data_IF_132090174838
#
_entry.id   IF_132090174838
#
_cell.length_a   1.000
_cell.length_b   1.000
_cell.length_c   1.000
_cell.angle_alpha   90.00
_cell.angle_beta   90.00
_cell.angle_gamma   90.00
#
_symmetry.space_group_name_H-M   'P 1'
#
loop_
_entity.id
_entity.type
_entity.pdbx_description
1 polymer ?
#
# COMPACT_ATOMS: atom_id res chain seq x y z
N UNK A 1 43.56 -4.25 -12.80
CA UNK A 1 42.79 -4.53 -13.95
C UNK A 1 40.89 -4.24 -13.67
N UNK A 2 41.03 -3.02 -13.14
CA UNK A 2 39.48 -2.35 -12.12
C UNK A 2 39.13 -0.81 -12.89
N UNK A 3 39.01 -0.76 -14.04
CA UNK A 3 38.31 0.78 -14.03
C UNK A 3 37.99 0.70 -15.12
N UNK A 4 36.74 -0.08 -15.34
CA UNK A 4 36.12 0.05 -16.68
C UNK A 4 34.08 -0.17 -16.60
N UNK A 5 33.85 0.38 -15.00
CA UNK A 5 32.04 -0.27 -15.34
C UNK A 5 31.60 1.08 -14.83
N UNK A 6 31.91 2.05 -14.38
CA UNK A 6 31.66 3.63 -13.65
C UNK A 6 31.15 4.68 -14.36
N UNK A 7 31.58 4.63 -15.98
CA UNK A 7 30.82 5.95 -16.59
C UNK A 7 29.86 5.07 -17.98
N UNK A 8 29.14 4.14 -17.52
CA UNK A 8 28.25 3.66 -18.44
C UNK A 8 26.89 4.15 -17.92
N UNK A 9 26.24 4.18 -16.38
CA UNK A 9 25.12 4.16 -15.98
C UNK A 9 25.08 6.12 -16.05
N UNK A 10 25.68 6.75 -15.98
CA UNK A 10 25.63 8.03 -16.04
C UNK A 10 24.83 8.77 -17.55
N UNK A 11 26.15 8.02 -18.25
CA UNK A 11 25.20 8.29 -19.89
C UNK A 11 24.11 8.19 -20.53
N UNK A 12 23.11 7.18 -20.06
CA UNK A 12 21.94 6.50 -19.71
C UNK A 12 20.65 7.36 -19.34
N UNK A 13 21.22 7.98 -18.18
CA UNK A 13 20.20 8.68 -17.23
C UNK A 13 20.53 10.08 -17.84
N UNK A 14 21.54 10.78 -18.77
CA UNK A 14 21.70 12.04 -19.80
C UNK A 14 20.99 11.94 -20.83
N UNK A 15 21.01 10.58 -21.71
CA UNK A 15 20.36 10.10 -22.80
C UNK A 15 18.39 10.33 -22.60
N UNK A 16 18.09 9.78 -21.15
CA UNK A 16 16.45 10.14 -21.12
C UNK A 16 16.33 11.75 -21.01
N UNK A 17 17.15 12.30 -20.27
CA UNK A 17 16.62 13.88 -20.48
C UNK A 17 16.69 14.71 -21.27
N UNK A 18 17.57 14.41 -21.98
CA UNK A 18 16.88 15.21 -23.56
C UNK A 18 16.13 14.85 -24.20
N UNK A 19 15.29 13.55 -24.08
CA UNK A 19 14.01 13.79 -24.89
C UNK A 19 12.88 13.97 -24.36
N UNK A 20 12.98 14.90 -23.24
CA UNK A 20 11.48 15.23 -22.60
C UNK A 20 11.22 16.17 -23.00
N UNK A 21 12.07 17.01 -23.55
CA UNK A 21 11.85 18.39 -24.06
C UNK A 21 10.52 18.30 -24.21
N UNK A 22 9.74 17.77 -25.65
CA UNK A 22 8.56 18.00 -25.97
C UNK A 22 7.72 17.38 -26.09
N UNK A 23 7.46 16.27 -25.12
CA UNK A 23 6.77 15.61 -23.69
C UNK A 23 5.76 16.85 -23.52
N UNK A 24 4.39 17.03 -23.69
CA UNK A 24 3.61 17.69 -22.07
C UNK A 24 4.02 16.51 -21.20
N UNK A 25 5.05 17.32 -19.98
CA UNK A 25 5.10 16.20 -18.67
C UNK A 25 4.82 16.87 -17.92
N UNK A 26 3.88 16.50 -16.98
CA UNK A 26 2.84 16.61 -16.29
C UNK A 26 3.38 15.65 -14.47
N UNK A 27 3.42 16.33 -13.61
CA UNK A 27 4.15 15.95 -12.39
C UNK A 27 3.31 16.10 -11.32
N UNK A 28 2.32 15.14 -10.96
CA UNK A 28 1.86 15.44 -9.57
C UNK A 28 1.78 14.67 -8.22
N UNK A 29 1.62 15.51 -7.51
CA UNK A 29 2.24 14.90 -6.02
C UNK A 29 0.74 14.73 -5.17
N UNK A 30 0.68 13.63 -4.01
CA UNK A 30 -0.97 13.91 -4.26
C UNK A 30 -0.50 12.81 -2.49
N UNK A 31 -1.39 13.32 -1.72
CA UNK A 31 -2.10 12.63 -0.35
C UNK A 31 -3.52 11.97 -0.47
N UNK A 32 -3.29 10.41 -0.03
CA UNK A 32 -4.28 9.64 -0.13
C UNK A 32 -5.48 9.48 1.64
N UNK A 33 -6.10 9.25 1.16
CA UNK A 33 -6.98 8.11 2.55
C UNK A 33 -7.47 7.68 2.26
N UNK A 34 -7.78 6.36 2.47
CA UNK A 34 -8.77 5.79 2.30
C UNK A 34 -8.76 4.27 3.38
N UNK A 35 -9.13 2.91 2.90
CA UNK A 35 -9.01 1.47 3.61
C UNK A 35 -9.05 0.41 2.58
N UNK A 36 -8.18 -0.25 2.88
CA UNK A 36 -8.32 -2.01 2.20
C UNK A 36 -8.92 -2.89 3.14
N UNK A 37 -8.87 -3.82 2.56
CA UNK A 37 -9.54 -5.13 3.23
C UNK A 37 -9.64 -6.30 3.19
N UNK A 38 -9.22 -7.35 3.59
CA UNK A 38 -9.36 -8.74 3.35
C UNK A 38 -9.98 -9.31 4.56
N UNK A 39 -10.50 -10.53 3.86
CA UNK A 39 -11.40 -10.89 5.25
C UNK A 39 -10.58 -11.83 5.82
N UNK A 40 -11.37 -12.47 6.90
CA UNK A 40 -10.71 -13.66 8.11
C UNK A 40 -10.08 -14.82 7.49
N UNK A 41 -9.52 -15.66 7.02
CA UNK A 41 -9.74 -16.85 6.81
C UNK A 41 -10.66 -17.91 8.14
N UNK A 42 -11.84 -18.26 7.81
CA UNK A 42 -12.60 -19.55 8.49
C UNK A 42 -11.38 -20.50 9.13
N UNK A 43 -10.28 -20.76 8.68
CA UNK A 43 -9.87 -21.95 8.60
C UNK A 43 -7.87 -21.81 10.10
N UNK A 44 -7.91 -20.32 10.48
CA UNK A 44 -6.60 -20.52 11.19
C UNK A 44 -5.26 -19.79 9.74
N UNK A 45 -4.36 -19.38 10.96
CA UNK A 45 -3.02 -19.00 9.86
C UNK A 45 -2.67 -20.00 10.52
N UNK A 46 -2.12 -20.65 9.72
CA UNK A 46 -1.13 -21.46 9.84
C UNK A 46 0.55 -20.43 9.51
N UNK A 47 0.77 -19.86 9.92
CA UNK A 47 2.08 -19.09 9.35
C UNK A 47 3.56 -20.06 10.04
N UNK A 48 3.76 -20.71 9.25
CA UNK A 48 5.65 -21.49 9.46
C UNK A 48 6.06 -20.62 10.16
N UNK A 49 6.19 -19.48 10.97
CA UNK A 49 6.84 -18.76 11.53
C UNK A 49 5.81 -18.60 12.71
N UNK A 50 6.37 -19.56 13.90
CA UNK A 50 6.12 -19.45 15.35
C UNK A 50 4.99 -18.97 16.01
N UNK A 51 4.81 -17.53 15.39
CA UNK A 51 3.09 -16.59 15.87
C UNK A 51 2.33 -17.15 15.46
N UNK A 52 1.71 -18.80 15.37
CA UNK A 52 0.59 -19.12 15.57
C UNK A 52 -0.02 -19.00 16.48
N UNK A 53 -0.21 -17.76 17.34
CA UNK A 53 -1.25 -17.39 18.57
C UNK A 53 -2.29 -17.75 18.90
N UNK A 54 -3.00 -18.36 17.08
CA UNK A 54 -4.59 -19.03 17.27
C UNK A 54 -4.62 -20.33 16.82
N UNK A 55 -4.91 -21.10 18.03
CA UNK A 55 -5.30 -22.68 17.46
C UNK A 55 -6.20 -22.64 16.69
N UNK A 56 -5.63 -23.48 15.26
CA UNK A 56 -6.82 -24.23 14.77
C UNK A 56 -8.62 -24.13 14.88
N UNK A 57 -9.32 -22.99 14.61
CA UNK A 57 -10.33 -23.11 14.83
C UNK A 57 -11.08 -24.13 13.70
N UNK A 58 -11.49 -25.01 14.08
CA UNK A 58 -12.43 -26.07 13.56
C UNK A 58 -13.99 -25.50 13.37
N UNK A 59 -14.64 -24.98 12.66
CA UNK A 59 -15.85 -24.58 12.43
C UNK A 59 -16.90 -25.65 12.62
N UNK A 60 -17.03 -24.87 14.12
CA UNK A 60 -18.32 -26.00 14.80
C UNK A 60 -17.51 -26.41 15.89
N UNK A 61 -16.35 -26.77 16.69
CA UNK A 61 -15.40 -27.03 17.63
C UNK A 61 -16.56 -26.77 19.13
N UNK A 62 -16.77 -25.54 19.10
CA UNK A 62 -17.72 -25.58 20.26
C UNK A 62 -16.73 -25.11 21.24
N UNK A 63 -15.79 -24.82 20.91
CA UNK A 63 -14.55 -24.61 21.88
C UNK A 63 -14.94 -22.79 22.14
N UNK A 64 -14.41 -22.58 23.37
CA UNK A 64 -14.95 -20.77 23.93
C UNK A 64 -13.78 -20.05 23.82
N UNK A 65 -12.44 -20.51 23.10
CA UNK A 65 -11.20 -20.03 23.53
C UNK A 65 -10.82 -20.39 21.56
N UNK A 66 -12.03 -20.17 20.98
CA UNK A 66 -11.57 -20.03 19.57
C UNK A 66 -12.25 -18.63 19.27
N UNK A 67 -10.88 -17.97 18.75
CA UNK A 67 -10.88 -16.50 18.72
C UNK A 67 -11.07 -16.08 17.19
N UNK A 68 -12.24 -15.91 16.56
CA UNK A 68 -11.92 -15.49 14.63
C UNK A 68 -10.84 -14.23 14.46
N UNK A 69 -10.16 -15.48 13.67
CA UNK A 69 -8.59 -14.52 12.67
C UNK A 69 -9.54 -13.08 12.55
N UNK A 70 -8.46 -12.15 12.51
CA UNK A 70 -8.41 -10.64 12.59
C UNK A 70 -8.27 -10.49 10.70
N UNK A 71 -9.40 -9.87 10.47
CA UNK A 71 -9.39 -9.43 8.95
C UNK A 71 -8.49 -7.95 8.75
N UNK A 72 -7.48 -7.54 7.61
CA UNK A 72 -6.70 -6.56 7.16
C UNK A 72 -7.81 -5.93 7.18
N UNK A 73 -7.67 -4.54 7.61
CA UNK A 73 -9.07 -3.67 7.49
C UNK A 73 -8.13 -2.41 8.17
N UNK A 74 -8.97 -1.31 8.43
CA UNK A 74 -8.72 -0.24 8.99
C UNK A 74 -8.10 1.44 8.16
N UNK A 75 -7.85 2.37 8.59
CA UNK A 75 -7.71 3.58 8.10
C UNK A 75 -6.44 3.38 7.28
N UNK A 76 -5.85 3.82 6.05
CA UNK A 76 -5.06 3.98 5.03
C UNK A 76 -4.37 5.91 5.37
N UNK A 77 -3.20 6.04 5.20
CA UNK A 77 -2.64 7.61 4.69
C UNK A 77 -2.02 7.16 3.65
N UNK A 78 -1.86 7.78 2.53
CA UNK A 78 -1.31 7.61 1.20
C UNK A 78 -0.69 8.69 0.97
N UNK A 79 0.38 8.19 0.61
CA UNK A 79 1.40 9.11 -0.21
C UNK A 79 1.85 8.83 -1.58
N UNK A 80 1.47 9.82 -2.76
CA UNK A 80 2.11 9.06 -3.89
C UNK A 80 2.60 10.49 -5.46
N UNK A 81 2.76 9.92 -6.16
CA UNK A 81 3.23 10.85 -7.20
C UNK A 81 3.33 10.30 -8.37
N UNK A 82 2.98 10.78 -9.46
CA UNK A 82 2.51 10.42 -11.16
C UNK A 82 3.44 11.24 -11.41
N UNK A 83 4.30 10.71 -12.85
CA UNK A 83 4.93 11.39 -14.16
C UNK A 83 4.19 11.13 -15.04
N UNK A 84 3.52 12.29 -15.45
CA UNK A 84 3.02 11.41 -17.44
C UNK A 84 4.21 11.72 -18.37
N UNK A 85 4.87 10.66 -18.88
CA UNK A 85 5.64 11.10 -20.11
C UNK A 85 5.18 11.37 -21.10
N UNK A 86 3.97 11.14 -21.30
CA UNK A 86 2.98 11.58 -22.82
C UNK A 86 1.94 11.60 -21.92
N UNK A 87 0.78 12.14 -23.34
CA UNK A 87 -0.44 12.79 -23.21
C UNK A 87 -1.10 11.23 -22.31
N UNK A 88 -1.05 10.18 -22.73
CA UNK A 88 -1.49 9.01 -21.91
C UNK A 88 -1.20 7.72 -21.19
N UNK A 89 0.55 7.82 -21.33
CA UNK A 89 1.52 7.13 -20.52
C UNK A 89 1.97 7.51 -19.30
N UNK A 90 2.41 7.13 -18.44
CA UNK A 90 3.07 7.98 -17.51
C UNK A 90 3.55 6.60 -16.06
N UNK A 91 4.64 6.69 -15.24
CA UNK A 91 4.69 6.10 -14.25
C UNK A 91 3.98 6.60 -13.08
N UNK A 92 3.49 5.96 -12.20
CA UNK A 92 3.71 6.33 -11.27
C UNK A 92 4.67 5.68 -9.60
N UNK A 93 4.16 6.28 -8.42
CA UNK A 93 4.97 6.10 -6.93
C UNK A 93 3.27 6.16 -6.18
N UNK A 94 3.32 4.95 -5.38
CA UNK A 94 2.12 5.10 -3.84
C UNK A 94 2.95 4.09 -3.25
N UNK A 95 2.57 4.71 -1.81
CA UNK A 95 2.62 4.28 -0.49
C UNK A 95 1.74 4.37 0.43
N UNK A 96 0.89 3.26 0.63
CA UNK A 96 -0.04 3.54 1.62
C UNK A 96 0.06 2.97 3.21
N UNK A 97 -0.10 3.42 3.79
CA UNK A 97 0.56 3.12 5.25
C UNK A 97 -0.64 3.37 6.06
N UNK A 98 -0.48 2.31 6.96
CA UNK A 98 -1.50 1.93 8.31
C UNK A 98 -1.15 3.10 9.55
N UNK A 99 -1.68 4.14 9.88
CA UNK A 99 -1.19 4.77 11.16
C UNK A 99 -1.61 4.12 12.30
N UNK A 100 -2.99 3.75 12.23
CA UNK A 100 -2.81 2.95 13.70
C UNK A 100 -2.69 1.79 13.33
N UNK A 101 -2.38 0.89 14.67
CA UNK A 101 -2.36 -0.09 14.66
C UNK A 101 -3.88 -0.87 15.20
N UNK A 102 -3.72 -2.38 14.04
CA UNK A 102 -5.11 -3.10 14.11
C UNK A 102 -5.15 -4.22 15.23
N UNK A 103 -6.13 -4.66 15.75
CA UNK A 103 -5.89 -6.08 17.27
C UNK A 103 -6.11 -7.40 15.77
N UNK A 104 -4.82 -8.12 16.00
CA UNK A 104 -4.75 -9.09 15.86
C UNK A 104 -4.74 -10.23 16.30
N UNK A 105 -6.00 -10.73 17.33
CA UNK A 105 -6.38 -11.68 18.14
C UNK A 105 -5.19 -10.76 19.76
N UNK A 106 -4.60 -11.41 20.02
CA UNK A 106 -3.92 -11.06 21.36
C UNK A 106 -2.28 -10.05 21.16
N UNK A 107 -2.35 -10.14 19.36
CA UNK A 107 -0.96 -9.10 18.88
C UNK A 107 -2.03 -8.34 18.66
N UNK A 108 -1.31 -7.10 17.89
CA UNK A 108 -1.43 -6.02 17.31
C UNK A 108 -0.89 -5.98 16.00
N UNK A 109 -1.31 -5.57 14.86
CA UNK A 109 -0.88 -5.56 13.42
C UNK A 109 -1.14 -4.29 13.06
N UNK A 110 0.06 -3.96 11.80
CA UNK A 110 0.17 -2.63 10.81
C UNK A 110 0.73 -3.46 9.46
N UNK A 111 -0.01 -2.69 8.51
CA UNK A 111 0.12 -3.09 7.28
C UNK A 111 0.45 -1.71 6.45
N UNK A 112 1.41 -1.68 5.91
CA UNK A 112 1.97 -0.82 4.82
C UNK A 112 1.80 -1.60 3.23
N UNK A 113 1.57 -0.75 2.38
CA UNK A 113 1.89 -0.81 0.69
C UNK A 113 2.62 0.29 -0.27
N UNK A 114 3.38 -0.62 -0.58
CA UNK A 114 4.09 0.75 -1.49
C UNK A 114 4.32 0.03 -3.26
N UNK A 115 4.21 0.59 -3.88
CA UNK A 115 4.29 0.58 -5.40
C UNK A 115 4.54 1.22 -6.68
N UNK A 116 5.40 0.99 -7.43
CA UNK A 116 5.70 1.19 -8.65
C UNK A 116 5.14 0.79 -9.81
N UNK A 117 4.06 1.85 -10.36
CA UNK A 117 3.29 2.25 -11.26
C UNK A 117 3.83 2.65 -12.83
N UNK A 118 2.97 1.46 -13.41
CA UNK A 118 2.65 2.35 -15.15
C UNK A 118 1.36 2.84 -14.76
N UNK A 119 1.15 3.96 -15.72
CA UNK A 119 0.00 4.56 -15.66
C UNK A 119 -0.23 4.77 -17.26
N UNK A 120 -1.50 4.50 -17.57
CA UNK A 120 -2.42 4.70 -18.97
C UNK A 120 -3.21 5.37 -18.43
N UNK A 121 -4.03 6.48 -19.16
CA UNK A 121 -4.48 7.93 -19.10
C UNK A 121 -5.65 7.48 -20.72
N UNK A 122 -6.68 6.32 -20.98
CA UNK A 122 -7.40 6.69 -22.01
C UNK A 122 -8.08 7.87 -21.87
N UNK A 123 -8.48 8.18 -21.09
CA UNK A 123 -9.25 9.73 -21.39
C UNK A 123 -8.60 11.09 -20.57
N UNK A 124 -7.77 11.52 -21.18
CA UNK A 124 -6.91 12.93 -20.21
C UNK A 124 -7.39 13.78 -20.95
N UNK A 125 -8.27 14.86 -20.23
CA UNK A 125 -9.08 16.19 -20.54
C UNK A 125 -8.37 17.16 -19.30
N UNK A 126 -8.91 18.67 -19.81
CA UNK A 126 -8.39 19.52 -18.65
C UNK A 126 -9.36 19.60 -17.37
N UNK A 127 -10.24 18.98 -17.07
CA UNK A 127 -10.78 18.83 -16.43
C UNK A 127 -11.60 17.38 -15.84
N UNK A 128 -11.00 16.32 -16.14
CA UNK A 128 -10.92 14.95 -15.60
C UNK A 128 -10.00 13.79 -16.49
N UNK A 129 -9.21 12.96 -15.97
CA UNK A 129 -8.38 12.29 -16.69
C UNK A 129 -8.78 10.75 -16.01
N UNK A 130 -9.46 10.06 -16.59
CA UNK A 130 -9.14 8.38 -16.19
C UNK A 130 -7.74 7.50 -16.49
N UNK A 131 -7.66 7.04 -15.18
CA UNK A 131 -6.03 6.32 -15.29
C UNK A 131 -6.38 5.17 -14.70
N UNK A 132 -5.64 3.94 -15.42
CA UNK A 132 -5.43 2.66 -15.33
C UNK A 132 -4.55 2.74 -14.71
N UNK A 133 -4.19 1.86 -13.86
CA UNK A 133 -2.51 1.84 -12.96
C UNK A 133 -2.42 0.32 -13.10
N UNK A 134 -0.72 -0.23 -13.13
CA UNK A 134 -0.63 -1.82 -12.30
C UNK A 134 0.73 -1.46 -12.42
N UNK A 135 0.99 -2.42 -11.63
CA UNK A 135 2.25 -1.92 -10.81
C UNK A 135 2.92 -3.18 -10.20
N UNK A 136 3.81 -3.28 -9.23
CA UNK A 136 4.79 -4.18 -8.84
C UNK A 136 5.13 -3.40 -7.38
N UNK A 137 5.79 -4.19 -6.60
CA UNK A 137 5.94 -3.17 -4.83
C UNK A 137 6.08 -4.64 -4.05
N UNK A 138 5.63 -4.14 -2.40
CA UNK A 138 5.27 -4.94 -1.24
C UNK A 138 4.87 -4.32 -0.08
N UNK A 139 3.97 -5.48 0.11
CA UNK A 139 3.04 -5.64 1.24
C UNK A 139 3.86 -5.69 2.42
N UNK A 140 4.08 -4.96 4.07
CA UNK A 140 4.83 -5.38 4.88
C UNK A 140 4.06 -5.37 5.80
N UNK A 141 3.51 -6.40 6.73
CA UNK A 141 2.91 -6.91 7.59
C UNK A 141 3.75 -6.54 9.19
N UNK A 142 3.54 -5.68 10.13
CA UNK A 142 4.31 -6.01 11.08
C UNK A 142 3.84 -5.96 12.33
N UNK A 143 3.96 -7.30 13.39
CA UNK A 143 3.20 -7.98 14.43
C UNK A 143 3.79 -6.86 16.03
N UNK A 144 2.99 -6.46 16.87
CA UNK A 144 3.77 -6.08 18.21
C UNK A 144 2.62 -6.74 19.36
N UNK A 145 2.98 -6.97 20.18
CA UNK A 145 2.40 -7.43 21.64
C UNK A 145 2.08 -5.80 22.23
N UNK A 146 1.15 -5.87 22.83
CA UNK A 146 1.04 -4.43 23.08
C UNK A 146 0.89 -4.95 24.96
N UNK A 147 2.04 -4.80 25.79
CA UNK A 147 1.70 -4.86 27.39
C UNK A 147 1.67 -3.74 27.85
N UNK A 148 0.60 -3.55 28.80
CA UNK A 148 0.35 -2.54 29.48
C UNK A 148 0.31 -2.83 31.03
N UNK A 149 1.43 -2.44 31.93
CA UNK A 149 1.60 -2.02 33.03
C UNK A 149 1.72 -1.40 33.82
N UNK A 150 0.97 -0.66 34.89
CA UNK A 150 0.65 -0.32 35.91
C UNK A 150 1.62 0.29 37.30
N UNK A 151 1.91 0.73 37.57
CA UNK A 151 3.09 1.24 38.85
C UNK A 151 2.17 1.81 39.93
N UNK A 152 2.11 1.42 40.70
CA UNK A 152 1.52 1.73 41.68
C UNK A 152 -0.46 2.22 41.10
N UNK A 153 -1.14 3.52 41.98
CA UNK A 153 -2.47 3.89 41.41
C UNK A 153 -2.47 4.99 40.62
N UNK A 154 -1.55 5.40 39.78
CA UNK A 154 -1.25 6.51 39.14
C UNK A 154 -0.51 6.43 37.41
N UNK A 155 0.21 5.87 37.31
CA UNK A 155 0.88 5.59 36.04
C UNK A 155 0.81 4.33 35.13
N UNK A 156 0.00 4.17 34.24
CA UNK A 156 -0.44 3.11 33.65
C UNK A 156 1.17 3.50 32.11
N UNK A 157 1.82 2.63 31.49
CA UNK A 157 2.65 2.72 30.57
C UNK A 157 2.08 1.31 29.72
N UNK A 158 1.73 1.99 28.11
CA UNK A 158 1.90 0.72 27.32
C UNK A 158 3.01 0.62 26.69
N UNK A 159 3.69 -0.52 26.42
CA UNK A 159 4.94 -0.76 25.54
C UNK A 159 4.26 -1.63 24.23
N UNK A 160 5.05 -1.06 23.24
CA UNK A 160 4.68 -2.15 22.56
C UNK A 160 6.20 -3.08 21.76
N UNK A 161 6.07 -4.44 22.17
CA UNK A 161 7.25 -5.40 21.65
C UNK A 161 7.20 -5.28 20.36
N UNK A 162 7.67 -5.48 19.24
CA UNK A 162 7.70 -5.78 18.28
C UNK A 162 7.85 -7.48 18.24
N UNK A 163 6.61 -8.23 17.66
CA UNK A 163 7.40 -9.84 17.60
C UNK A 163 7.65 -10.20 16.32
N UNK A 164 7.51 -9.52 15.38
CA UNK A 164 8.05 -9.82 13.88
C UNK A 164 7.50 -8.84 13.00
N UNK A 165 7.94 -9.24 11.88
CA UNK A 165 7.37 -8.27 10.49
C UNK A 165 7.33 -9.37 9.26
N UNK A 166 6.75 -9.31 8.58
CA UNK A 166 6.52 -10.12 7.10
C UNK A 166 6.84 -9.35 6.05
N UNK A 167 7.52 -9.42 5.07
CA UNK A 167 7.52 -8.35 3.94
C UNK A 167 7.07 -9.61 2.55
N UNK A 168 5.79 -9.11 1.81
CA UNK A 168 6.22 -10.19 0.90
C UNK A 168 5.94 -9.24 -1.15
N UNK A 169 6.50 -9.64 -1.44
CA UNK A 169 6.08 -8.98 -2.81
C UNK A 169 4.42 -8.62 -3.57
N UNK A 170 4.18 -7.82 -4.01
CA UNK A 170 2.91 -8.09 -4.82
C UNK A 170 2.96 -7.41 -6.11
N UNK A 171 1.33 -7.49 -6.46
CA UNK A 171 1.23 -6.59 -7.65
C UNK A 171 0.02 -6.43 -8.10
N UNK A 172 -0.06 -4.99 -8.14
CA UNK A 172 -1.21 -3.93 -8.04
C UNK A 172 -2.20 -3.96 -9.71
N UNK A 173 -2.81 -3.38 -9.13
CA UNK A 173 -3.71 -2.82 -10.56
C UNK A 173 -4.67 -2.27 -10.08
N UNK A 174 -5.28 -1.28 -10.46
CA UNK A 174 -6.02 -0.01 -10.11
C UNK A 174 -6.98 0.57 -11.43
N UNK A 175 -7.81 1.11 -10.56
CA UNK A 175 -8.27 2.44 -12.01
C UNK A 175 -9.22 3.96 -11.13
N UNK A 176 -8.46 5.01 -11.30
CA UNK A 176 -8.62 6.56 -10.66
C UNK A 176 -9.80 7.30 -11.40
N UNK A 177 -9.85 8.04 -11.29
CA UNK A 177 -10.73 9.04 -11.36
C UNK A 177 -10.56 10.41 -11.66
N UNK A 178 -9.27 11.07 -11.79
CA UNK A 178 -8.57 12.65 -11.26
C UNK A 178 -9.35 13.46 -11.67
N UNK A 179 -10.19 14.52 -11.12
CA UNK A 179 -10.94 15.07 -11.40
C UNK A 179 -10.27 16.45 -10.82
N UNK A 180 -9.87 17.59 -11.61
CA UNK A 180 -9.05 19.16 -11.52
C UNK A 180 -10.38 19.60 -11.01
N UNK A 181 -10.69 20.14 -9.65
CA UNK A 181 -11.02 21.32 -8.85
C UNK A 181 -10.61 22.74 -9.08
N UNK A 182 -9.23 22.72 -9.61
CA UNK A 182 -8.95 24.49 -10.61
C UNK A 182 -7.59 23.34 -11.31
N UNK A 183 -6.58 24.34 -11.93
CA UNK A 183 -5.90 24.50 -12.89
C UNK A 183 -4.15 23.15 -12.11
N UNK A 184 -4.49 23.08 -11.04
CA UNK A 184 -3.34 22.81 -10.66
C UNK A 184 -3.59 21.80 -9.57
N UNK A 185 -4.99 21.81 -8.58
CA UNK A 185 -5.81 21.11 -7.79
C UNK A 185 -6.77 20.02 -8.32
N UNK A 186 -6.24 18.75 -7.60
CA UNK A 186 -7.52 17.54 -8.00
C UNK A 186 -7.65 17.16 -6.93
N UNK A 187 -8.91 16.19 -7.04
CA UNK A 187 -9.11 14.97 -6.33
C UNK A 187 -9.11 13.65 -7.30
N UNK A 188 -8.08 12.44 -6.97
CA UNK A 188 -8.76 11.12 -7.50
C UNK A 188 -9.70 10.40 -6.64
N UNK A 189 -10.87 9.78 -6.60
CA UNK A 189 -11.05 8.48 -5.66
C UNK A 189 -10.16 7.56 -6.91
N UNK A 190 -10.07 6.32 -6.12
CA UNK A 190 -9.41 5.13 -6.89
C UNK A 190 -9.41 4.06 -6.57
N UNK A 191 -9.81 3.05 -7.43
CA UNK A 191 -9.59 1.45 -6.46
C UNK A 191 -9.00 0.90 -6.57
N UNK A 192 -8.30 0.30 -6.03
CA UNK A 192 -7.32 -0.50 -5.93
C UNK A 192 -7.75 -2.22 -5.37
N UNK A 193 -6.30 -3.37 -6.64
CA UNK A 193 -6.50 -4.61 -5.88
C UNK A 193 -5.39 -5.19 -6.07
N UNK A 194 -4.76 -5.26 -4.70
CA UNK A 194 -2.91 -6.02 -4.56
C UNK A 194 -3.65 -7.53 -4.48
N UNK A 195 -2.74 -8.08 -5.24
CA UNK A 195 -2.30 -9.41 -5.22
C UNK A 195 -0.75 -9.90 -4.18
N UNK A 196 -0.92 -10.40 -3.12
CA UNK A 196 -0.23 -10.39 -1.99
C UNK A 196 0.30 -11.79 -2.35
N UNK A 197 1.38 -12.85 -2.75
CA UNK A 197 1.73 -13.99 -2.85
C UNK A 197 1.90 -14.44 -1.27
N UNK A 198 1.34 -15.55 -0.55
CA UNK A 198 1.96 -15.28 0.69
C UNK A 198 1.58 -14.86 2.12
N UNK A 199 0.03 -13.99 1.59
CA UNK A 199 -0.72 -13.09 2.76
C UNK A 199 -1.41 -13.98 3.32
N UNK A 200 -1.72 -15.26 2.66
CA UNK A 200 -2.88 -16.37 3.46
C UNK A 200 -2.20 -16.87 4.67
N UNK A 201 -0.89 -16.58 4.86
CA UNK A 201 0.12 -17.49 6.14
C UNK A 201 -0.50 -16.40 7.58
N UNK A 202 -0.95 -15.07 6.98
CA UNK A 202 -1.36 -14.06 7.82
C UNK A 202 -3.08 -13.85 7.95
N UNK A 203 -3.33 -13.64 7.01
CA UNK A 203 -4.47 -12.92 6.60
C UNK A 203 -5.76 -14.28 5.95
N UNK A 204 -7.12 -13.97 5.50
CA UNK A 204 -7.77 -14.81 4.71
C UNK A 204 -7.70 -15.15 3.20
N UNK A 205 -7.36 -14.21 2.27
CA UNK A 205 -7.14 -14.20 1.12
C UNK A 205 -5.26 -13.42 0.65
N UNK A 206 -4.88 -13.23 -0.31
CA UNK A 206 -3.98 -13.42 -1.14
C UNK A 206 -4.48 -11.87 -2.15
N UNK A 207 -5.67 -11.49 -1.81
CA UNK A 207 -6.44 -10.40 -2.60
C UNK A 207 -7.17 -9.46 -2.05
N UNK A 208 -5.68 -8.12 -2.02
CA UNK A 208 -6.69 -7.20 -0.88
C UNK A 208 -7.11 -5.72 -1.88
N UNK A 209 -8.56 -5.70 -1.74
CA UNK A 209 -9.20 -4.61 -2.95
C UNK A 209 -8.89 -3.46 -1.04
N UNK A 210 -8.34 -2.72 -2.18
CA UNK A 210 -8.38 -1.13 -1.04
C UNK A 210 -9.24 0.15 -1.89
N UNK A 211 -9.53 0.75 -1.60
CA UNK A 211 -10.13 2.09 -1.53
C UNK A 211 -9.83 3.48 -1.56
N UNK A 212 -9.24 4.27 -1.90
CA UNK A 212 -8.35 5.47 -1.48
C UNK A 212 -9.28 6.74 -2.18
N UNK A 213 -9.07 7.90 -1.55
CA UNK A 213 -9.35 9.01 -2.12
C UNK A 213 -7.94 9.93 -1.79
N UNK A 214 -7.23 10.24 -3.07
CA UNK A 214 -6.63 11.73 -2.87
C UNK A 214 -6.81 12.83 -3.29
N UNK A 215 -5.99 13.32 -2.75
CA UNK A 215 -5.72 15.12 -3.01
C UNK A 215 -4.88 15.47 -3.29
N UNK A 216 -4.29 16.04 -4.58
CA UNK A 216 -2.80 16.42 -5.08
C UNK A 216 -2.77 17.47 -5.74
N UNK A 217 -1.67 17.85 -6.35
CA UNK A 217 -1.30 19.00 -6.72
C UNK A 217 -0.11 18.83 -8.12
N UNK A 218 -1.05 19.19 -9.63
CA UNK A 218 -0.20 18.75 -10.65
C UNK A 218 0.97 20.04 -10.96
N UNK A 219 2.06 19.60 -11.24
CA UNK A 219 2.85 20.77 -11.85
C UNK A 219 2.95 20.27 -13.67
N UNK A 220 3.00 21.46 -14.68
CA UNK A 220 2.91 21.75 -15.55
C UNK A 220 1.94 21.84 -16.54
N UNK A 221 1.65 21.88 -17.67
CA UNK A 221 0.73 22.24 -19.06
C UNK A 221 -0.10 21.28 -19.03
N UNK A 222 -1.42 21.00 -19.02
CA UNK A 222 -2.49 20.41 -19.29
C UNK A 222 -2.81 20.27 -21.01
#
# INVERSE_FOLDING_TARGET
MSIAFRTSGAAILLFLGTSLINAQTSFDVNLGFGSAHDSANSGGIDNASSLNAFGTCTPNSGDANCQSLPALNGFFLGFGGDLMLYKHFGVGFEANLQPARQTYGPLQSRQSFYDVNGIYAPINTKRASLQLQGGVGGARTSFSFSESGCVGTAVCTTSNEPVGNATHFQVHAGVGVQIFLSSHIFIKPEFDFHYVPGLTNQFGSNAVPEGMVWVGYSFGER
#
